data_IF_111533273376
#
_entry.id   IF_111533273376
#
_cell.length_a   1.000
_cell.length_b   1.000
_cell.length_c   1.000
_cell.angle_alpha   90.00
_cell.angle_beta   90.00
_cell.angle_gamma   90.00
#
_symmetry.space_group_name_H-M   'P 1'
#
loop_
_entity.id
_entity.type
_entity.pdbx_description
1 polymer ?
#
# COMPACT_ATOMS: atom_id res chain seq x y z
N UNK A 1 -17.13 1.13 -6.90
CA UNK A 1 -17.94 1.34 -5.43
C UNK A 1 -17.17 -0.04 -4.41
N UNK A 2 -18.13 -0.95 -4.88
CA UNK A 2 -17.39 -2.18 -3.91
C UNK A 2 -16.41 -2.83 -3.76
N UNK A 3 -15.78 -2.81 -5.46
CA UNK A 3 -14.04 -2.86 -5.20
C UNK A 3 -13.30 -2.36 -4.86
N UNK A 4 -13.53 -1.14 -5.01
CA UNK A 4 -12.38 -0.09 -4.03
C UNK A 4 -12.75 0.15 -3.06
N UNK A 5 -13.60 -0.15 -2.18
CA UNK A 5 -13.88 -0.80 -0.57
C UNK A 5 -12.95 -1.35 -0.37
N UNK A 6 -13.41 -2.47 -1.36
CA UNK A 6 -12.35 -4.10 -0.85
C UNK A 6 -11.33 -3.66 -0.76
N UNK A 7 -10.41 -2.87 -2.29
CA UNK A 7 -9.43 -2.85 -2.08
C UNK A 7 -8.53 -1.71 -0.96
N UNK A 8 -9.48 -1.10 -0.48
CA UNK A 8 -9.24 -0.14 0.52
C UNK A 8 -9.15 -0.87 1.77
N UNK A 9 -9.78 -1.87 2.22
CA UNK A 9 -9.61 -2.67 3.05
C UNK A 9 -8.56 -3.26 3.39
N UNK A 10 -7.85 -3.89 2.17
CA UNK A 10 -6.42 -4.35 1.89
C UNK A 10 -5.39 -3.40 2.51
N UNK A 11 -5.85 -2.61 2.17
CA UNK A 11 -4.51 -1.45 2.13
C UNK A 11 -4.75 -1.08 3.63
N UNK A 12 -5.65 -0.86 4.11
CA UNK A 12 -6.04 -0.51 5.76
C UNK A 12 -4.85 -1.66 6.11
N UNK A 13 -5.12 -3.33 6.46
CA UNK A 13 -4.50 -4.11 6.40
C UNK A 13 -2.97 -4.28 6.27
N UNK A 14 -2.29 -3.49 5.29
CA UNK A 14 -1.49 -3.75 4.86
C UNK A 14 -0.16 -2.51 5.79
N UNK A 15 -1.26 -0.81 5.85
CA UNK A 15 -0.67 -0.13 6.60
C UNK A 15 -0.38 -0.60 7.51
N UNK A 16 -1.15 -1.38 8.59
CA UNK A 16 -1.44 -1.56 9.49
C UNK A 16 -0.16 -3.10 10.23
N UNK A 17 0.11 -3.67 9.20
CA UNK A 17 1.04 -4.51 9.13
C UNK A 17 2.67 -4.01 9.34
N UNK A 18 2.66 -3.02 8.58
CA UNK A 18 4.24 -2.02 8.51
C UNK A 18 4.28 -0.86 9.97
N UNK A 19 2.82 -0.73 10.36
CA UNK A 19 2.99 0.56 11.54
C UNK A 19 3.40 -0.59 12.99
N UNK A 20 2.37 -1.90 13.16
CA UNK A 20 2.79 -3.23 14.08
C UNK A 20 4.19 -3.63 14.02
N UNK A 21 4.50 -3.46 12.48
CA UNK A 21 5.64 -4.39 12.40
C UNK A 21 6.20 -5.69 12.64
N UNK A 22 4.99 -6.57 12.40
CA UNK A 22 3.86 -7.80 12.57
C UNK A 22 4.44 -8.26 11.20
N UNK A 23 5.44 -9.48 11.43
CA UNK A 23 5.82 -10.13 10.05
C UNK A 23 5.27 -11.42 10.45
N UNK A 24 4.37 -12.53 9.33
CA UNK A 24 3.35 -13.43 9.47
C UNK A 24 3.49 -13.61 8.02
N UNK A 25 2.88 -14.98 7.97
CA UNK A 25 3.07 -15.46 6.95
C UNK A 25 2.20 -15.27 5.31
N UNK A 26 1.22 -14.45 6.01
CA UNK A 26 0.74 -13.43 4.99
C UNK A 26 0.85 -12.23 4.60
N UNK A 27 2.00 -11.98 4.65
CA UNK A 27 2.55 -10.61 4.39
C UNK A 27 2.96 -10.68 3.17
N UNK A 28 3.54 -11.65 2.33
CA UNK A 28 3.91 -12.17 0.88
C UNK A 28 2.56 -11.83 -0.08
N UNK A 29 1.47 -12.13 0.73
CA UNK A 29 0.39 -11.95 -0.36
C UNK A 29 0.27 -10.36 -0.19
N UNK A 30 0.65 -9.50 0.99
CA UNK A 30 0.07 -8.41 0.82
C UNK A 30 1.54 -7.37 0.24
N UNK A 31 2.76 -8.05 0.31
CA UNK A 31 3.94 -7.07 -0.66
C UNK A 31 3.41 -7.45 -2.27
N UNK A 32 2.87 -8.90 -2.71
CA UNK A 32 2.92 -8.90 -4.24
C UNK A 32 1.51 -8.01 -4.29
N UNK A 33 0.30 -7.95 -3.49
CA UNK A 33 -0.49 -7.33 -3.92
C UNK A 33 -0.34 -5.63 -4.41
N UNK A 34 0.19 -5.31 -2.97
CA UNK A 34 0.27 -3.65 -2.87
C UNK A 34 1.49 -2.86 -3.89
N UNK A 35 2.41 -4.17 -4.53
CA UNK A 35 3.58 -4.05 -5.39
C UNK A 35 2.83 -3.85 -7.03
N UNK A 36 2.16 -4.89 -6.97
CA UNK A 36 1.33 -5.14 -8.38
C UNK A 36 0.01 -4.09 -8.44
N UNK A 37 -0.50 -3.84 -7.75
CA UNK A 37 -1.43 -2.62 -7.47
C UNK A 37 -0.70 -1.35 -7.91
N UNK A 38 0.10 -0.79 -6.90
CA UNK A 38 0.97 0.06 -7.38
C UNK A 38 1.81 0.57 -8.79
N UNK A 39 1.67 -0.53 -9.17
CA UNK A 39 2.65 -0.80 -10.51
C UNK A 39 1.55 -0.16 -11.77
N UNK A 40 0.56 -0.99 -11.57
CA UNK A 40 -0.68 -0.94 -12.49
C UNK A 40 -1.22 0.45 -12.68
N UNK A 41 -1.58 1.45 -11.02
CA UNK A 41 -2.34 2.37 -11.11
C UNK A 41 -0.79 3.28 -11.86
N UNK A 42 -0.09 3.76 -11.30
CA UNK A 42 1.23 4.00 -12.11
C UNK A 42 1.35 3.94 -13.74
N UNK A 43 1.01 3.23 -14.05
CA UNK A 43 1.13 2.70 -15.69
C UNK A 43 -0.30 3.22 -16.20
N UNK A 44 -1.87 2.97 -15.63
CA UNK A 44 -2.86 3.76 -16.04
C UNK A 44 -2.83 4.88 -15.81
N UNK A 45 -1.96 5.90 -14.89
CA UNK A 45 -2.33 7.20 -14.78
C UNK A 45 -1.55 8.12 -15.91
N UNK A 46 -0.10 7.32 -16.29
CA UNK A 46 1.08 7.69 -17.09
C UNK A 46 -0.04 7.95 -18.57
N UNK A 47 -0.84 6.42 -18.79
CA UNK A 47 -1.46 5.96 -19.92
C UNK A 47 -2.86 7.25 -20.06
N UNK A 48 -3.43 7.52 -19.46
CA UNK A 48 -3.90 8.69 -18.96
C UNK A 48 -3.67 10.43 -19.27
N UNK A 49 -2.36 10.40 -19.05
CA UNK A 49 -1.33 11.68 -19.38
C UNK A 49 -1.72 12.67 -18.08
N UNK A 50 -1.52 11.32 -16.63
CA UNK A 50 -1.13 12.12 -15.27
C UNK A 50 0.15 11.60 -14.70
N UNK A 51 1.26 12.49 -14.90
CA UNK A 51 2.40 11.65 -14.65
C UNK A 51 2.84 11.93 -12.73
N UNK A 52 1.67 12.41 -12.22
CA UNK A 52 1.73 12.11 -10.66
C UNK A 52 0.78 11.57 -10.17
N UNK A 53 1.05 10.21 -9.54
CA UNK A 53 -0.12 9.32 -9.30
C UNK A 53 0.95 8.98 -7.66
N UNK A 54 0.35 10.40 -7.17
CA UNK A 54 0.62 9.80 -5.75
C UNK A 54 0.06 8.47 -4.75
N UNK A 55 -1.00 7.74 -4.94
CA UNK A 55 -2.19 6.84 -5.05
C UNK A 55 -0.81 5.40 -5.08
N UNK A 56 -0.43 5.66 -6.50
CA UNK A 56 0.10 4.54 -7.13
C UNK A 56 1.69 4.66 -6.15
N UNK A 57 2.65 5.43 -5.83
CA UNK A 57 3.64 6.11 -5.20
C UNK A 57 3.66 5.17 -4.13
N UNK A 58 1.96 5.68 -3.41
CA UNK A 58 2.08 4.87 -1.84
C UNK A 58 2.18 3.53 -1.68
N UNK A 59 1.04 3.14 -2.89
CA UNK A 59 1.07 1.81 -2.97
C UNK A 59 2.59 0.53 -3.41
N UNK A 60 3.27 0.79 -3.99
CA UNK A 60 4.20 0.53 -4.39
C UNK A 60 5.28 0.51 -3.38
N UNK A 61 5.62 1.97 -2.40
CA UNK A 61 6.12 2.25 -1.26
C UNK A 61 5.77 1.49 -0.02
N UNK A 62 4.91 0.99 0.04
CA UNK A 62 4.14 -0.16 1.03
C UNK A 62 4.55 -1.35 1.34
N UNK A 63 4.38 -1.80 -0.22
CA UNK A 63 5.16 -2.99 -0.99
C UNK A 63 6.27 -3.19 -0.65
N UNK A 64 7.10 -2.24 -0.84
CA UNK A 64 8.40 -1.88 -0.66
C UNK A 64 8.37 -2.28 1.02
N UNK A 65 8.10 -1.73 1.52
CA UNK A 65 8.45 -1.64 3.07
C UNK A 65 7.66 -2.76 3.64
N UNK A 66 6.71 -3.79 3.31
CA UNK A 66 6.18 -5.31 4.09
C UNK A 66 7.41 -5.97 3.16
N UNK A 67 8.63 -5.68 2.45
CA UNK A 67 9.18 -6.67 1.93
C UNK A 67 10.51 -6.55 2.70
N UNK A 68 11.29 -5.68 2.75
CA UNK A 68 12.09 -5.30 3.94
C UNK A 68 11.86 -5.61 5.20
N UNK A 69 10.23 -5.42 5.68
CA UNK A 69 9.92 -5.71 7.04
C UNK A 69 10.06 -7.41 7.24
N UNK A 70 9.62 -8.21 6.29
CA UNK A 70 9.77 -9.49 5.90
C UNK A 70 10.90 -10.29 5.97
N UNK A 71 11.47 -9.41 5.32
CA UNK A 71 13.66 -9.84 5.64
C UNK A 71 13.74 -9.46 7.17
N UNK A 72 13.46 -8.85 8.14
CA UNK A 72 14.28 -8.36 9.56
C UNK A 72 14.23 -7.66 9.58
N UNK A 73 14.25 -6.53 8.76
CA UNK A 73 14.61 -4.97 8.49
C UNK A 73 13.52 -4.45 8.75
N UNK A 74 13.08 -3.94 10.47
CA UNK A 74 12.40 -2.84 10.86
C UNK A 74 12.56 -0.99 10.60
N UNK A 75 12.65 -0.90 9.65
CA UNK A 75 13.08 0.75 9.64
C UNK A 75 11.79 1.65 10.16
N UNK A 76 12.37 2.73 11.08
CA UNK A 76 10.63 4.03 11.23
C UNK A 76 10.42 4.25 10.10
N UNK A 77 10.95 4.44 8.99
CA UNK A 77 10.68 5.37 8.16
C UNK A 77 9.49 4.69 7.35
N UNK A 78 9.39 3.34 7.70
CA UNK A 78 8.29 2.23 6.92
C UNK A 78 6.91 2.34 7.80
N UNK A 79 6.81 2.66 9.26
CA UNK A 79 5.98 3.14 10.36
C UNK A 79 5.10 4.22 9.66
N UNK A 80 6.13 5.29 8.86
CA UNK A 80 5.58 6.83 8.37
C UNK A 80 4.70 6.41 7.25
N UNK A 81 5.16 5.49 6.33
CA UNK A 81 4.57 5.05 5.22
C UNK A 81 2.67 4.08 5.51
N UNK A 82 3.43 3.28 6.74
CA UNK A 82 2.28 2.51 7.00
C UNK A 82 0.78 3.77 7.61
N UNK A 83 1.21 4.66 8.14
CA UNK A 83 0.38 5.86 8.32
C UNK A 83 -0.08 6.45 7.11
N UNK A 84 0.79 6.88 6.39
CA UNK A 84 0.15 7.84 4.98
C UNK A 84 -0.83 6.67 4.46
N UNK A 85 -0.28 5.33 4.67
CA UNK A 85 -1.17 4.15 3.69
C UNK A 85 -2.68 4.03 4.11
N UNK A 86 -2.59 4.00 5.71
CA UNK A 86 -4.19 3.75 6.42
C UNK A 86 -4.78 5.23 6.11
N UNK A 87 -4.34 6.32 5.83
CA UNK A 87 -5.04 7.76 5.49
C UNK A 87 -5.43 8.09 4.55
N UNK A 88 -4.55 7.34 3.63
CA UNK A 88 -5.28 7.55 1.82
C UNK A 88 -6.03 6.24 1.82
N UNK A 89 -6.43 4.78 2.54
CA UNK A 89 -7.22 4.07 2.58
C UNK A 89 -8.28 4.24 3.07
N UNK A 90 -8.76 5.06 4.46
CA UNK A 90 -9.96 5.52 5.16
C UNK A 90 -10.00 6.91 4.05
N UNK A 91 -9.40 7.70 2.95
CA UNK A 91 -9.96 8.29 2.50
C UNK A 91 -10.86 7.83 1.59
N UNK A 92 -10.15 6.89 0.37
CA UNK A 92 -10.37 5.97 -0.67
C UNK A 92 -12.01 5.49 0.18
N UNK A 93 -11.63 5.04 0.88
CA UNK A 93 -13.47 4.48 1.63
C UNK A 93 -14.97 5.42 0.89
N UNK A 94 -14.21 6.52 1.70
CA UNK A 94 -15.27 7.29 1.92
C UNK A 94 -15.21 8.27 0.56
N UNK A 95 -14.61 8.40 -0.49
CA UNK A 95 -14.93 9.08 -1.78
C UNK A 95 -15.09 8.04 -2.94
N UNK A 96 -14.96 6.75 -2.53
CA UNK A 96 -15.22 5.34 -3.77
C UNK A 96 -16.46 4.35 -3.89
#
# INVERSE_FOLDING_TARGET
MLLVKFMSLLDLIAGFFLISSTDIPIIKFFIYYSFIKGIVSIISSIALGYYYDWMGLTDLLTGIGLFFLSSGLPFAVFKLIGYVTILKAIYAVFTG
#
